data_IF_356196338751
#
_entry.id   IF_356196338751
#
_cell.length_a   1.000
_cell.length_b   1.000
_cell.length_c   1.000
_cell.angle_alpha   90.00
_cell.angle_beta   90.00
_cell.angle_gamma   90.00
#
_symmetry.space_group_name_H-M   'P 1'
#
loop_
_entity.id
_entity.type
_entity.pdbx_description
1 polymer ?
#
# COMPACT_ATOMS: atom_id res chain seq x y z
N UNK A 1 30.70 -9.50 13.50
CA UNK A 1 29.41 -9.89 13.84
C UNK A 1 28.96 -9.46 12.50
N UNK A 2 28.20 -10.01 12.07
CA UNK A 2 27.39 -9.28 10.75
C UNK A 2 26.00 -8.79 11.37
N UNK A 3 25.83 -7.58 11.37
CA UNK A 3 24.64 -6.75 11.19
C UNK A 3 23.42 -7.07 10.88
N UNK A 4 23.16 -8.46 10.56
CA UNK A 4 21.48 -8.17 10.07
C UNK A 4 20.26 -7.49 10.53
N UNK A 5 19.37 -7.27 9.44
CA UNK A 5 18.41 -6.20 9.87
C UNK A 5 17.66 -7.51 10.63
N UNK A 6 17.12 -7.24 11.34
CA UNK A 6 16.23 -8.07 12.93
C UNK A 6 14.72 -8.62 12.45
N UNK A 7 14.28 -6.99 11.80
CA UNK A 7 13.02 -6.89 11.41
C UNK A 7 12.37 -6.62 10.09
N UNK A 8 11.98 -7.56 9.66
CA UNK A 8 11.90 -6.50 7.56
C UNK A 8 10.35 -6.68 7.48
N UNK A 9 10.09 -5.43 6.96
CA UNK A 9 8.82 -5.14 6.22
C UNK A 9 8.84 -4.64 5.43
N UNK A 10 8.06 -5.57 4.39
CA UNK A 10 7.84 -5.43 3.30
C UNK A 10 6.13 -4.44 2.56
N UNK A 11 6.56 -3.46 2.02
CA UNK A 11 5.37 -2.31 1.67
C UNK A 11 5.22 -3.11 0.29
N UNK A 12 3.93 -2.69 0.04
CA UNK A 12 3.20 -3.59 -1.34
C UNK A 12 2.85 -2.03 -2.02
N UNK A 13 3.09 -1.90 -3.14
CA UNK A 13 3.08 -1.00 -4.69
C UNK A 13 1.56 -0.23 -4.52
N UNK A 14 1.41 0.68 -4.26
CA UNK A 14 -0.21 1.69 -4.55
C UNK A 14 -0.15 1.32 -5.76
N UNK A 15 -1.61 1.35 -6.49
CA UNK A 15 -2.44 1.61 -7.51
C UNK A 15 -1.68 2.67 -8.10
N UNK A 16 -1.44 2.68 -9.56
CA UNK A 16 -1.29 4.38 -10.48
C UNK A 16 -2.69 4.73 -10.70
N UNK A 17 -2.88 5.95 -10.55
CA UNK A 17 -3.92 6.61 -10.45
C UNK A 17 -4.65 6.45 -11.85
N UNK A 18 -3.77 7.80 -12.80
CA UNK A 18 -3.56 8.03 -14.33
C UNK A 18 -2.67 8.21 -15.03
N UNK A 19 -2.11 8.15 -16.11
CA UNK A 19 -1.06 8.18 -17.11
C UNK A 19 -1.83 8.23 -18.65
N UNK A 20 -1.32 9.10 -19.01
CA UNK A 20 -2.37 9.29 -20.65
C UNK A 20 -0.98 8.45 -21.80
N UNK A 21 0.01 8.28 -21.39
CA UNK A 21 1.12 7.62 -21.96
C UNK A 21 1.24 6.45 -21.62
N UNK A 22 0.75 5.92 -20.88
CA UNK A 22 0.72 4.39 -20.49
C UNK A 22 -0.60 3.49 -20.48
N UNK A 23 -0.91 2.14 -20.53
CA UNK A 23 -1.92 1.42 -20.12
C UNK A 23 -2.22 1.20 -18.93
N UNK A 24 -2.35 2.20 -18.01
CA UNK A 24 -2.57 1.95 -16.44
C UNK A 24 -3.07 1.06 -15.89
N UNK A 25 -4.56 0.32 -16.87
CA UNK A 25 -5.23 -1.04 -16.44
C UNK A 25 -4.27 -2.09 -16.51
N UNK A 26 -3.39 -2.14 -17.80
CA UNK A 26 -2.53 -3.16 -17.76
C UNK A 26 -1.30 -2.94 -16.33
N UNK A 27 -0.93 -1.73 -16.66
CA UNK A 27 0.38 -1.10 -15.62
C UNK A 27 -0.35 -1.99 -13.63
N UNK A 28 -1.36 -1.63 -13.69
CA UNK A 28 -1.97 -1.88 -12.61
C UNK A 28 -2.74 -3.00 -12.56
N UNK A 29 -2.29 -4.29 -13.35
CA UNK A 29 -2.75 -5.82 -13.39
C UNK A 29 -1.54 -6.04 -13.12
N UNK A 30 -0.12 -5.56 -13.37
CA UNK A 30 1.13 -6.05 -13.71
C UNK A 30 1.61 -6.05 -11.96
N UNK A 31 1.21 -4.47 -11.34
CA UNK A 31 1.44 -4.64 -10.09
C UNK A 31 0.28 -5.35 -9.18
N UNK A 32 -0.74 -5.69 -8.75
CA UNK A 32 -1.69 -6.43 -8.67
C UNK A 32 -0.65 -8.04 -8.91
N UNK A 33 -0.23 -8.24 -9.32
CA UNK A 33 0.33 -9.56 -9.66
C UNK A 33 2.11 -9.92 -8.62
N UNK A 34 2.39 -8.68 -9.08
CA UNK A 34 3.65 -8.14 -8.14
C UNK A 34 3.57 -8.38 -6.57
N UNK A 35 2.37 -7.67 -6.18
CA UNK A 35 2.14 -7.54 -4.92
C UNK A 35 1.94 -8.40 -4.34
N UNK A 36 1.26 -9.82 -5.09
CA UNK A 36 0.93 -10.94 -4.68
C UNK A 36 1.89 -11.52 -4.59
N UNK A 37 3.11 -11.68 -5.14
CA UNK A 37 3.75 -12.32 -5.37
C UNK A 37 4.93 -12.14 -3.82
N UNK A 38 5.41 -10.84 -3.95
CA UNK A 38 5.84 -10.44 -2.62
C UNK A 38 4.85 -10.31 -1.40
N UNK A 39 3.71 -10.81 -1.50
CA UNK A 39 3.18 -11.14 0.06
C UNK A 39 2.95 -12.53 0.00
N UNK A 40 3.14 -13.25 -0.70
CA UNK A 40 3.55 -14.73 -0.96
C UNK A 40 5.40 -15.40 0.03
N UNK A 41 5.90 -14.08 -0.75
CA UNK A 41 7.17 -14.47 -0.39
C UNK A 41 7.63 -14.15 1.08
N UNK A 42 6.51 -12.68 1.80
CA UNK A 42 6.86 -12.56 3.04
C UNK A 42 5.75 -13.69 3.96
N UNK A 43 5.11 -13.93 3.51
CA UNK A 43 4.47 -15.05 4.54
C UNK A 43 5.67 -16.43 4.11
N UNK A 44 6.14 -16.61 3.77
CA UNK A 44 7.45 -17.52 3.36
C UNK A 44 8.72 -17.83 4.61
N UNK A 45 8.45 -16.25 5.03
CA UNK A 45 9.72 -15.94 5.18
C UNK A 45 9.93 -15.41 6.82
N UNK A 46 8.15 -15.32 7.53
CA UNK A 46 8.10 -14.79 8.34
C UNK A 46 7.97 -13.22 8.49
N UNK A 47 7.98 -12.71 7.63
CA UNK A 47 7.65 -11.14 7.42
C UNK A 47 6.87 -10.56 6.98
N UNK A 48 6.68 -9.30 8.02
CA UNK A 48 5.43 -8.66 7.77
C UNK A 48 5.31 -8.29 6.25
N UNK A 49 3.78 -7.88 5.79
CA UNK A 49 3.80 -6.91 4.76
C UNK A 49 2.51 -6.31 5.25
N UNK A 50 2.71 -4.74 4.59
CA UNK A 50 1.88 -3.11 4.26
C UNK A 50 0.86 -3.87 3.17
N UNK A 51 -0.17 -3.63 3.02
CA UNK A 51 -1.09 -3.83 1.82
C UNK A 51 -1.69 -2.19 1.42
N UNK A 52 -0.72 -1.51 0.68
CA UNK A 52 -1.41 -0.12 0.23
C UNK A 52 -2.33 -0.36 -0.93
N UNK A 53 -2.87 -1.09 -1.06
CA UNK A 53 -3.91 -1.68 -2.37
C UNK A 53 -5.38 -1.10 -2.03
N UNK A 54 -5.97 -1.91 -0.99
CA UNK A 54 -7.21 -1.48 -0.47
C UNK A 54 -7.05 -0.13 0.18
N UNK A 55 -6.46 0.41 1.16
CA UNK A 55 -6.52 1.30 1.24
C UNK A 55 -7.03 3.07 0.67
N UNK A 56 -5.84 2.60 -0.49
CA UNK A 56 -6.08 3.67 -1.70
C UNK A 56 -7.17 3.61 -2.77
N UNK A 57 -7.42 2.07 -3.03
CA UNK A 57 -8.96 2.02 -3.73
C UNK A 57 -10.24 2.26 -2.55
N UNK A 58 -9.91 2.22 -1.35
CA UNK A 58 -11.31 3.12 -0.48
C UNK A 58 -11.09 4.37 -0.46
N UNK A 59 -10.41 5.01 -0.35
CA UNK A 59 -10.33 6.78 -0.06
C UNK A 59 -10.47 6.85 -1.70
N UNK A 60 -10.00 6.57 -2.74
CA UNK A 60 -10.30 6.57 -4.04
C UNK A 60 -12.02 7.11 -4.47
N UNK A 61 -12.39 5.45 -3.83
CA UNK A 61 -13.89 5.31 -4.00
C UNK A 61 -14.58 6.38 -3.74
N UNK A 62 -14.24 6.46 -2.34
CA UNK A 62 -15.21 7.76 -1.05
C UNK A 62 -14.73 9.12 -1.82
N UNK A 63 -13.77 9.41 -2.86
CA UNK A 63 -13.52 10.76 -3.77
C UNK A 63 -14.59 10.42 -5.02
N UNK A 64 -15.31 9.40 -5.46
CA UNK A 64 -16.06 9.62 -6.74
C UNK A 64 -15.02 9.06 -7.98
N UNK A 65 -14.03 8.35 -7.55
CA UNK A 65 -13.13 7.77 -8.56
C UNK A 65 -12.56 6.22 -8.31
N UNK A 66 -12.34 4.97 -9.03
CA UNK A 66 -11.92 4.02 -9.52
C UNK A 66 -10.72 3.69 -9.55
N UNK A 67 -9.43 3.58 -9.19
CA UNK A 67 -8.34 3.02 -9.92
C UNK A 67 -8.58 1.92 -11.08
N UNK A 68 -9.29 0.93 -10.98
CA UNK A 68 -9.43 -0.08 -11.80
C UNK A 68 -10.21 0.35 -13.34
N UNK A 69 -10.75 1.84 -13.29
CA UNK A 69 -11.79 2.02 -14.43
C UNK A 69 -10.84 3.75 -14.78
N UNK A 70 -9.84 3.93 -15.23
CA UNK A 70 -8.83 4.85 -14.77
C UNK A 70 -9.68 6.26 -16.44
N UNK A 71 -9.34 7.55 -15.81
CA UNK A 71 -10.14 7.87 -16.80
C UNK A 71 -9.45 9.50 -16.92
N UNK A 72 -8.89 10.04 -18.06
CA UNK A 72 -8.10 11.17 -18.19
C UNK A 72 -8.97 12.41 -18.03
N UNK A 73 -9.99 12.44 -17.49
CA UNK A 73 -11.46 14.11 -16.48
C UNK A 73 -10.93 13.80 -15.61
N UNK A 74 -10.22 12.77 -14.75
CA UNK A 74 -10.42 12.19 -13.23
C UNK A 74 -8.92 13.08 -12.66
N UNK A 75 -8.28 14.60 -13.29
CA UNK A 75 -7.23 15.76 -12.93
C UNK A 75 -8.57 16.33 -11.52
N UNK A 76 -9.07 15.98 -10.69
CA UNK A 76 -9.85 16.03 -9.35
C UNK A 76 -9.06 17.47 -9.02
N UNK A 77 -9.81 18.18 -8.25
CA UNK A 77 -9.02 19.12 -7.58
C UNK A 77 -8.45 18.11 -5.96
N UNK A 78 -8.79 16.85 -5.76
CA UNK A 78 -8.33 16.35 -4.56
C UNK A 78 -7.99 15.04 -5.22
N UNK A 79 -7.02 14.33 -4.87
CA UNK A 79 -6.69 13.15 -5.66
C UNK A 79 -5.45 12.61 -4.46
N UNK A 80 -5.25 11.28 -4.48
CA UNK A 80 -3.77 10.56 -3.97
C UNK A 80 -3.18 10.80 -4.52
N UNK A 81 -3.16 10.83 -5.88
CA UNK A 81 -1.97 11.29 -7.02
C UNK A 81 -1.76 12.45 -7.48
N UNK A 82 -0.54 12.98 -7.46
CA UNK A 82 0.11 14.48 -8.25
C UNK A 82 -0.47 14.56 -9.61
N UNK A 83 0.69 14.10 -10.11
CA UNK A 83 0.67 13.66 -12.07
C UNK A 83 -0.30 12.14 -12.05
N UNK A 84 -0.56 11.38 -11.06
CA UNK A 84 -1.94 10.02 -11.69
C UNK A 84 -0.48 8.85 -11.32
N UNK A 85 0.90 9.35 -11.47
CA UNK A 85 1.39 8.25 -10.82
C UNK A 85 2.24 8.58 -9.73
N UNK A 86 3.12 9.72 -9.36
CA UNK A 86 3.43 10.15 -7.89
C UNK A 86 2.38 10.27 -7.11
N UNK A 87 2.85 10.57 -5.88
CA UNK A 87 1.42 10.51 -4.98
C UNK A 87 1.51 12.17 -4.77
N UNK A 88 0.26 12.81 -4.01
CA UNK A 88 0.32 13.95 -3.54
C UNK A 88 0.46 13.89 -2.01
N UNK A 89 0.03 14.69 -1.58
CA UNK A 89 0.54 15.02 0.08
C UNK A 89 -0.72 14.35 0.37
N UNK A 90 -1.67 14.00 0.22
CA UNK A 90 -2.70 13.20 0.52
C UNK A 90 -2.32 11.90 0.73
N UNK A 91 -2.08 11.50 -0.39
CA UNK A 91 -1.67 9.78 -0.88
C UNK A 91 -0.10 9.77 0.08
N UNK A 92 0.75 10.64 0.44
CA UNK A 92 1.73 10.97 1.37
C UNK A 92 1.15 10.13 2.54
N UNK A 93 0.45 11.24 2.83
CA UNK A 93 -0.26 10.91 4.57
C UNK A 93 -1.14 9.68 4.60
N UNK A 94 -1.43 9.06 3.60
CA UNK A 94 -2.13 7.87 3.57
C UNK A 94 -1.44 6.85 3.70
N UNK A 95 -0.22 6.73 3.13
CA UNK A 95 0.84 5.94 3.71
C UNK A 95 1.59 5.75 4.65
N UNK A 96 1.50 7.21 5.14
CA UNK A 96 1.95 6.98 6.92
C UNK A 96 0.80 6.87 7.80
N UNK A 97 -0.05 7.28 7.62
CA UNK A 97 -1.15 6.55 8.41
C UNK A 97 -1.59 5.17 8.27
N UNK A 98 -1.32 4.80 7.11
CA UNK A 98 -1.78 3.02 7.07
C UNK A 98 -0.04 2.28 7.58
N UNK A 99 1.29 2.46 7.31
CA UNK A 99 2.44 1.99 8.09
C UNK A 99 2.17 2.77 9.27
N UNK A 100 1.57 3.44 10.25
CA UNK A 100 1.72 3.69 11.98
C UNK A 100 0.62 2.46 12.02
N UNK A 101 -0.60 2.84 11.60
CA UNK A 101 -1.53 1.80 12.29
C UNK A 101 -1.55 0.13 11.96
N UNK A 102 -0.20 0.03 11.27
CA UNK A 102 -0.11 -1.38 11.21
C UNK A 102 1.43 -1.71 12.63
N UNK A 103 2.16 -1.15 12.27
CA UNK A 103 3.23 -1.11 13.06
C UNK A 103 2.86 -0.82 15.04
N UNK A 104 1.41 0.10 15.10
CA UNK A 104 0.59 -0.27 16.38
C UNK A 104 0.11 -1.17 16.77
N UNK A 105 -0.72 -1.80 16.24
CA UNK A 105 -1.44 -3.15 16.28
C UNK A 105 -0.29 -4.14 16.37
N UNK A 106 0.67 -3.98 15.39
CA UNK A 106 1.73 -5.45 15.67
C UNK A 106 2.55 -5.64 17.10
N UNK A 107 2.99 -4.12 17.37
CA UNK A 107 3.85 -4.05 18.79
C UNK A 107 2.01 -4.31 19.82
N UNK A 108 0.65 -4.53 19.94
CA UNK A 108 -0.19 -4.43 20.28
C UNK A 108 -0.61 -6.06 20.81
N UNK A 109 -0.30 -6.88 19.51
CA UNK A 109 -0.17 -7.97 19.62
C UNK A 109 0.76 -8.73 20.37
N UNK A 110 2.07 -8.12 20.18
CA UNK A 110 3.42 -9.00 20.16
C UNK A 110 3.36 -8.70 21.83
N UNK A 111 2.63 -8.21 22.61
CA UNK A 111 1.87 -7.22 24.31
C UNK A 111 1.44 -8.53 24.70
N UNK A 112 -0.04 -8.43 23.94
CA UNK A 112 -0.50 -9.30 24.71
C UNK A 112 0.04 -11.03 24.21
N UNK A 113 0.69 -11.24 23.44
CA UNK A 113 0.89 -12.84 23.26
C UNK A 113 2.36 -12.93 24.30
N UNK A 114 2.85 -11.88 24.89
CA UNK A 114 4.01 -11.97 25.95
C UNK A 114 3.24 -12.16 27.54
N UNK A 115 2.19 -11.39 27.79
CA UNK A 115 1.42 -11.85 28.68
C UNK A 115 0.61 -12.50 29.10
N UNK A 116 0.02 -13.40 27.73
CA UNK A 116 -0.40 -14.81 27.89
C UNK A 116 0.05 -15.91 28.22
N UNK A 117 1.51 -15.91 27.80
CA UNK A 117 2.33 -16.78 28.05
C UNK A 117 3.57 -17.32 29.41
N UNK A 118 2.65 -16.71 30.26
CA UNK A 118 2.76 -16.37 31.91
C UNK A 118 1.82 -16.76 32.57
#
# INVERSE_FOLDING_TARGET
MRTHARQVLVIGEPPIGWDPAIDVRAANAMLTAYNRRARSVTATHEMGFIDLWAPFHDIARCWGWDPSTPSPAWQAARSLWSDGIHLSEFGVELVRDTITDYLATHRTLETLMAEASV
#
